data_IF_074202107369
#
_entry.id   IF_074202107369
#
_cell.length_a   1.000
_cell.length_b   1.000
_cell.length_c   1.000
_cell.angle_alpha   90.00
_cell.angle_beta   90.00
_cell.angle_gamma   90.00
#
_symmetry.space_group_name_H-M   'P 1'
#
loop_
_entity.id
_entity.type
_entity.pdbx_description
1 polymer ?
#
# COMPACT_ATOMS: atom_id res chain seq x y z
N UNK A 1 -14.88 20.07 14.16
CA UNK A 1 -14.53 19.22 13.45
C UNK A 1 -13.16 19.11 12.74
N UNK A 2 -11.98 18.50 12.93
CA UNK A 2 -10.91 18.11 12.69
C UNK A 2 -10.48 17.44 11.95
N UNK A 3 -10.70 17.74 10.46
CA UNK A 3 -10.41 16.27 9.57
C UNK A 3 -8.81 16.11 8.85
N UNK A 4 -8.32 14.87 9.11
CA UNK A 4 -6.71 14.70 8.73
C UNK A 4 -6.99 14.74 7.58
N UNK A 5 -6.16 14.26 7.47
CA UNK A 5 -5.22 13.73 5.54
C UNK A 5 -6.40 12.93 5.02
N UNK A 6 -6.91 13.56 3.50
CA UNK A 6 -7.77 12.75 3.29
C UNK A 6 -9.16 13.01 3.68
N UNK A 7 -9.88 13.74 4.43
CA UNK A 7 -11.28 13.86 4.86
C UNK A 7 -11.81 12.93 5.55
N UNK A 8 -10.89 11.78 6.40
CA UNK A 8 -11.41 11.27 7.38
C UNK A 8 -11.37 11.88 8.47
N UNK A 9 -12.42 11.93 9.79
CA UNK A 9 -12.27 12.17 11.27
C UNK A 9 -11.16 11.43 11.36
N UNK A 10 -10.62 12.01 12.72
CA UNK A 10 -9.46 11.76 13.47
C UNK A 10 -9.70 9.85 14.30
N UNK A 11 -11.29 9.82 14.46
CA UNK A 11 -11.51 8.21 14.91
C UNK A 11 -11.35 7.20 13.50
N UNK A 12 -11.91 8.07 12.05
CA UNK A 12 -11.90 6.83 10.85
C UNK A 12 -10.28 6.25 10.60
N UNK A 13 -9.51 7.82 10.65
CA UNK A 13 -8.00 8.23 10.26
C UNK A 13 -8.02 6.58 11.66
N UNK A 14 -7.62 6.33 12.82
CA UNK A 14 -7.21 5.61 13.63
C UNK A 14 -7.95 4.31 13.20
N UNK A 15 -9.13 4.26 12.93
CA UNK A 15 -9.70 2.83 12.73
C UNK A 15 -8.58 2.69 11.40
N UNK A 16 -8.45 3.03 10.54
CA UNK A 16 -8.12 3.16 9.00
C UNK A 16 -6.33 2.13 9.60
N UNK A 17 -6.00 3.50 10.09
CA UNK A 17 -4.31 2.65 10.76
C UNK A 17 -4.70 1.25 11.33
N UNK A 18 -5.44 0.98 12.07
CA UNK A 18 -5.56 -0.48 12.67
C UNK A 18 -5.95 -2.03 11.89
N UNK A 19 -6.41 -1.34 10.81
CA UNK A 19 -6.91 -2.78 9.40
C UNK A 19 -5.65 -3.70 9.58
N UNK A 20 -4.69 -3.36 9.56
CA UNK A 20 -3.21 -3.87 8.76
C UNK A 20 -2.71 -4.91 9.46
N UNK A 21 -3.22 -4.33 11.09
CA UNK A 21 -3.07 -5.00 12.18
C UNK A 21 -4.11 -5.73 12.63
N UNK A 22 -5.28 -5.91 12.32
CA UNK A 22 -6.34 -6.42 12.44
C UNK A 22 -6.89 -7.51 11.84
N UNK A 23 -6.25 -7.32 10.37
CA UNK A 23 -5.99 -8.60 9.24
C UNK A 23 -5.51 -9.43 9.62
N UNK A 24 -4.04 -9.20 10.19
CA UNK A 24 -3.33 -10.69 10.18
C UNK A 24 -3.21 -11.06 11.64
N UNK A 25 -4.16 -10.36 12.89
CA UNK A 25 -5.12 -11.08 13.80
C UNK A 25 -6.57 -11.87 13.14
N UNK A 26 -7.02 -11.81 12.28
CA UNK A 26 -7.95 -12.55 11.97
C UNK A 26 -7.46 -13.60 11.64
N UNK A 27 -6.35 -13.66 9.97
CA UNK A 27 -6.20 -14.19 9.83
C UNK A 27 -5.43 -16.05 10.59
N UNK A 28 -4.30 -15.08 11.52
CA UNK A 28 -3.93 -15.93 12.66
C UNK A 28 -5.37 -16.86 13.52
N UNK A 29 -6.13 -16.19 13.70
CA UNK A 29 -7.45 -16.71 14.34
C UNK A 29 -7.94 -17.74 13.34
N UNK A 30 -8.02 -17.25 12.29
CA UNK A 30 -8.54 -18.82 11.05
C UNK A 30 -7.74 -19.59 10.85
N UNK A 31 -6.40 -19.86 11.37
CA UNK A 31 -5.87 -21.17 11.34
C UNK A 31 -3.87 -20.54 10.26
N UNK A 32 -4.12 -19.14 9.73
CA UNK A 32 -2.98 -18.89 8.95
C UNK A 32 -1.75 -18.95 9.86
N UNK A 33 -0.44 -19.72 9.37
CA UNK A 33 0.49 -19.67 10.30
C UNK A 33 1.77 -19.52 9.02
N UNK A 34 1.72 -19.26 7.98
CA UNK A 34 2.76 -19.20 6.92
C UNK A 34 3.09 -17.32 7.93
N UNK A 35 4.30 -17.22 8.39
CA UNK A 35 4.80 -15.83 8.87
C UNK A 35 5.33 -14.75 7.65
N UNK A 36 6.05 -15.45 6.31
CA UNK A 36 6.09 -14.78 5.29
C UNK A 36 4.78 -13.83 4.66
N UNK A 37 3.72 -15.09 4.41
CA UNK A 37 2.07 -14.16 4.12
C UNK A 37 1.97 -13.16 5.29
N UNK A 38 1.98 -13.19 6.46
CA UNK A 38 1.32 -12.46 7.36
C UNK A 38 2.06 -11.21 7.48
N UNK A 39 3.33 -11.02 7.34
CA UNK A 39 4.18 -10.21 6.71
C UNK A 39 3.93 -9.04 6.13
N UNK A 40 4.00 -9.83 4.75
CA UNK A 40 3.29 -9.43 3.53
C UNK A 40 2.43 -8.44 3.44
N UNK A 41 1.23 -9.19 4.30
CA UNK A 41 -0.39 -8.45 4.83
C UNK A 41 0.28 -7.26 5.52
N UNK A 42 0.89 -7.66 7.08
CA UNK A 42 1.36 -6.63 8.15
C UNK A 42 1.91 -5.70 7.66
N UNK A 43 3.16 -5.91 6.74
CA UNK A 43 3.45 -4.37 6.21
C UNK A 43 3.34 -3.86 4.96
N UNK A 44 2.08 -4.10 4.23
CA UNK A 44 1.66 -3.92 3.05
C UNK A 44 1.45 -2.14 2.91
N UNK A 45 1.33 -1.20 3.78
CA UNK A 45 0.95 0.14 4.06
C UNK A 45 2.60 0.48 4.40
N UNK A 46 3.53 -0.03 4.84
CA UNK A 46 4.99 0.72 5.25
C UNK A 46 5.13 1.48 3.77
N UNK A 47 5.88 2.59 3.72
CA UNK A 47 6.27 3.45 2.81
C UNK A 47 7.61 3.18 2.94
N UNK A 48 8.72 3.39 1.48
CA UNK A 48 9.48 3.27 0.86
C UNK A 48 10.81 4.15 2.02
N UNK A 49 10.59 5.29 2.38
CA UNK A 49 11.16 6.47 3.08
C UNK A 49 10.77 5.97 4.40
N UNK A 50 10.03 5.36 5.15
CA UNK A 50 9.70 4.91 6.65
C UNK A 50 8.67 5.74 7.46
N UNK A 51 7.93 6.47 6.57
CA UNK A 51 6.90 7.57 6.95
C UNK A 51 5.59 6.55 7.05
N UNK A 52 5.80 5.28 6.65
CA UNK A 52 4.19 4.28 6.61
C UNK A 52 4.10 4.27 8.18
N UNK A 53 3.37 2.83 8.10
CA UNK A 53 2.63 2.01 9.23
C UNK A 53 2.25 0.75 9.07
N UNK A 54 2.24 -0.53 10.42
CA UNK A 54 2.32 0.00 11.32
C UNK A 54 3.33 0.25 11.96
N UNK A 55 4.76 -0.57 11.40
CA UNK A 55 5.79 -0.30 12.13
C UNK A 55 7.00 0.81 11.96
N UNK A 56 6.22 1.07 10.90
CA UNK A 56 8.07 2.73 10.39
C UNK A 56 8.85 1.92 9.52
N UNK A 57 8.68 0.60 9.14
CA UNK A 57 9.84 -0.06 8.25
C UNK A 57 10.56 1.01 7.70
N UNK A 58 11.69 1.11 7.02
CA UNK A 58 12.29 1.91 5.61
C UNK A 58 13.00 1.04 4.73
N UNK A 59 13.08 1.43 3.47
CA UNK A 59 13.54 0.46 2.37
C UNK A 59 13.39 -0.83 2.12
N UNK A 60 14.45 -1.70 2.52
CA UNK A 60 15.08 -3.22 1.92
C UNK A 60 14.34 -3.66 3.49
N UNK A 61 14.25 -3.51 4.61
CA UNK A 61 13.56 -3.44 5.62
C UNK A 61 12.36 -4.20 5.75
N UNK A 62 11.24 -3.15 4.39
CA UNK A 62 9.95 -3.96 4.42
C UNK A 62 10.12 -5.31 3.24
N UNK A 63 9.47 -6.43 3.80
CA UNK A 63 9.56 -7.54 3.13
C UNK A 63 9.17 -7.47 1.94
N UNK A 64 9.25 -7.53 0.81
CA UNK A 64 9.98 -7.51 -0.64
C UNK A 64 8.29 -7.91 -0.97
N UNK A 65 7.58 -9.20 -0.52
CA UNK A 65 6.06 -9.11 -1.37
C UNK A 65 5.19 -7.89 -0.80
N UNK A 66 5.33 -7.45 0.39
CA UNK A 66 4.88 -5.90 0.99
C UNK A 66 4.80 -4.78 -0.02
N UNK A 67 6.03 -4.54 -0.43
CA UNK A 67 6.63 -3.27 -1.51
C UNK A 67 5.52 -3.94 -2.55
N UNK A 68 5.32 -5.37 -3.11
CA UNK A 68 4.79 -5.56 -4.12
C UNK A 68 2.98 -5.42 -3.84
N UNK A 69 2.58 -5.86 -3.22
CA UNK A 69 1.25 -5.33 -2.79
C UNK A 69 1.05 -4.00 -2.50
N UNK A 70 1.75 -3.31 -2.06
CA UNK A 70 1.41 -1.65 -2.07
C UNK A 70 1.55 -0.98 -3.17
N UNK A 71 2.41 -1.57 -4.00
CA UNK A 71 2.31 -1.07 -5.48
C UNK A 71 1.35 -1.56 -6.37
N UNK A 72 1.33 -2.61 -6.34
CA UNK A 72 0.00 -2.99 -7.14
C UNK A 72 -1.36 -2.98 -6.79
N UNK A 73 -1.85 -2.81 -5.24
CA UNK A 73 -3.12 -2.22 -4.44
C UNK A 73 -3.04 -0.81 -5.50
N UNK A 74 -1.95 0.19 -5.13
CA UNK A 74 -2.38 1.64 -5.55
C UNK A 74 -2.11 1.76 -7.26
N UNK A 75 -1.54 0.69 -8.16
CA UNK A 75 -2.01 0.48 -9.75
C UNK A 75 -3.32 0.05 -9.81
N UNK A 76 -3.66 -0.56 -8.97
CA UNK A 76 -5.50 -1.55 -8.93
C UNK A 76 -6.31 -0.03 -8.60
N UNK A 77 -5.79 0.52 -7.72
CA UNK A 77 -6.99 1.72 -7.02
C UNK A 77 -6.96 2.55 -8.61
N UNK A 78 -5.67 2.87 -9.22
CA UNK A 78 -6.02 4.04 -10.27
C UNK A 78 -6.74 3.23 -11.37
N UNK A 79 -6.85 2.16 -11.68
CA UNK A 79 -7.25 1.66 -12.99
C UNK A 79 -8.51 0.93 -12.71
N UNK A 80 -8.81 0.75 -11.59
CA UNK A 80 -10.11 0.31 -11.10
C UNK A 80 -11.19 1.36 -11.60
N UNK A 81 -12.50 0.40 -11.87
CA UNK A 81 -13.50 1.82 -11.72
C UNK A 81 -14.23 1.82 -10.31
N UNK A 82 -14.56 3.38 -10.10
CA UNK A 82 -15.00 4.05 -8.82
C UNK A 82 -16.15 4.40 -8.99
N UNK A 83 -17.24 4.54 -7.91
CA UNK A 83 -18.58 5.27 -8.48
C UNK A 83 -18.33 7.08 -8.02
N UNK A 84 -16.63 7.38 -7.67
CA UNK A 84 -16.41 8.77 -7.48
C UNK A 84 -15.76 9.17 -8.59
N UNK A 85 -14.93 8.04 -9.37
CA UNK A 85 -13.93 8.89 -10.13
C UNK A 85 -14.12 7.69 -11.73
N UNK A 86 -13.67 8.59 -12.79
CA UNK A 86 -12.79 7.96 -13.38
C UNK A 86 -11.98 6.76 -13.34
N UNK A 87 -12.08 5.62 -14.25
CA UNK A 87 -10.54 4.96 -14.17
C UNK A 87 -9.62 5.78 -15.05
N UNK A 88 -7.70 5.78 -14.23
CA UNK A 88 -7.42 6.22 -15.18
C UNK A 88 -6.46 5.64 -16.43
N UNK A 89 -5.95 5.83 -17.35
CA UNK A 89 -5.48 5.16 -18.63
C UNK A 89 -3.72 4.54 -17.87
N UNK A 90 -3.74 3.56 -18.28
CA UNK A 90 -2.41 3.29 -17.97
C UNK A 90 -1.32 4.29 -17.97
N UNK A 91 -1.42 4.89 -18.65
CA UNK A 91 0.08 5.60 -18.92
C UNK A 91 -0.32 6.97 -17.90
N UNK A 92 -1.00 6.73 -17.74
CA UNK A 92 -1.28 7.90 -16.17
C UNK A 92 -1.04 7.49 -14.97
N UNK A 93 -1.32 5.83 -14.86
CA UNK A 93 -1.09 5.65 -13.66
C UNK A 93 0.15 4.86 -13.19
N UNK A 94 1.11 4.63 -14.64
CA UNK A 94 2.51 4.28 -14.70
C UNK A 94 3.40 5.73 -14.25
N UNK A 95 2.79 7.15 -14.84
CA UNK A 95 3.58 7.97 -14.66
C UNK A 95 3.43 8.28 -12.95
N UNK A 96 2.34 8.64 -11.95
CA UNK A 96 1.72 8.88 -10.84
C UNK A 96 2.34 7.67 -10.52
N UNK A 97 3.18 6.24 -10.40
CA UNK A 97 3.81 5.65 -9.94
C UNK A 97 5.12 5.83 -9.78
N UNK A 98 5.53 6.81 -10.88
CA UNK A 98 6.79 7.12 -11.09
C UNK A 98 7.28 8.34 -9.83
N UNK A 99 5.98 8.62 -9.99
CA UNK A 99 5.96 10.10 -8.80
C UNK A 99 5.70 9.79 -7.40
N UNK A 100 5.15 8.80 -7.29
CA UNK A 100 5.18 8.03 -5.67
C UNK A 100 6.71 7.53 -5.26
N UNK A 101 7.11 7.20 -6.40
CA UNK A 101 8.85 6.42 -5.75
C UNK A 101 9.42 7.99 -6.01
N UNK A 102 9.72 9.08 -6.48
CA UNK A 102 10.26 10.21 -6.38
C UNK A 102 9.55 10.93 -4.63
N UNK A 103 8.32 10.53 -4.20
CA UNK A 103 8.19 10.72 -2.94
C UNK A 103 8.46 9.86 -2.08
N UNK A 104 8.93 9.06 -2.22
CA UNK A 104 9.56 8.02 -1.44
C UNK A 104 8.42 6.82 -0.90
N UNK A 105 7.55 6.89 -1.53
CA UNK A 105 5.99 6.25 -1.12
C UNK A 105 7.12 4.67 -1.24
N UNK A 106 7.46 4.47 -2.43
CA UNK A 106 7.70 2.93 -3.41
C UNK A 106 8.92 3.00 -3.69
N UNK A 107 9.27 1.85 -3.49
CA UNK A 107 10.62 1.08 -3.88
C UNK A 107 10.18 1.46 -5.88
N UNK A 108 11.45 1.95 -5.69
CA UNK A 108 11.49 1.80 -7.53
C UNK A 108 11.73 0.68 -8.28
N UNK A 109 12.52 -0.13 -7.55
CA UNK A 109 12.86 -1.74 -8.04
C UNK A 109 11.24 -2.38 -8.39
N UNK A 110 10.47 -2.55 -7.20
CA UNK A 110 9.16 -2.78 -7.49
C UNK A 110 8.21 -2.37 -8.70
N UNK A 111 8.07 -0.98 -8.20
CA UNK A 111 7.36 -0.17 -9.77
C UNK A 111 7.62 -0.27 -11.20
N UNK A 112 8.96 -0.29 -11.59
CA UNK A 112 10.01 -1.17 -12.54
C UNK A 112 9.57 -2.19 -13.34
N UNK A 113 9.82 -3.17 -12.51
CA UNK A 113 8.87 -4.15 -12.69
C UNK A 113 7.33 -5.02 -12.97
N UNK A 114 6.47 -3.76 -12.29
CA UNK A 114 5.17 -3.65 -12.58
C UNK A 114 4.92 -2.96 -13.87
N UNK A 115 5.44 -1.80 -14.31
CA UNK A 115 5.43 -1.43 -14.96
C UNK A 115 6.44 -2.01 -16.71
N UNK A 116 7.49 -2.86 -16.96
CA UNK A 116 7.69 -3.90 -17.52
C UNK A 116 6.87 -4.73 -17.77
N UNK A 117 5.92 -5.65 -16.81
CA UNK A 117 5.01 -6.79 -17.09
C UNK A 117 4.10 -6.50 -18.01
N UNK A 118 3.60 -5.03 -17.72
CA UNK A 118 1.75 -4.30 -17.90
C UNK A 118 2.03 -3.47 -19.15
N UNK A 119 3.24 -2.55 -19.46
CA UNK A 119 3.47 -2.21 -21.15
C UNK A 119 4.03 -2.59 -21.89
#
# INVERSE_FOLDING_TARGET
MNRSKGGLSSDEYQEYLRHSIESTRILKKNGFRDKQLLDMIYHSHEKYDGSGFPAGLSGEKIPIGARIIAVADTYNTFTSWHPRRERWEMEAAFDELRHEVQKGNFDREVVQALITVLG
#
